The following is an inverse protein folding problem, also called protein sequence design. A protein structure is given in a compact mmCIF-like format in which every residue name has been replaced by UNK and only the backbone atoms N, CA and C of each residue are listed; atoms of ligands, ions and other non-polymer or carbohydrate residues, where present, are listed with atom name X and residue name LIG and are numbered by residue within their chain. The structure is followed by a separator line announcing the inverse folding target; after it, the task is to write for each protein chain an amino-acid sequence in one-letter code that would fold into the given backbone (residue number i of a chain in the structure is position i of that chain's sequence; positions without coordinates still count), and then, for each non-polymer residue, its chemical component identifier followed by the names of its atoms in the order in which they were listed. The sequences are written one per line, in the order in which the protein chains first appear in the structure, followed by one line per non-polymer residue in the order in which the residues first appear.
data_IF_041237053939
#
_entry.id   IF_041237053939
#
_cell.length_a   1.000
_cell.length_b   1.000
_cell.length_c   1.000
_cell.angle_alpha   90.00
_cell.angle_beta   90.00
_cell.angle_gamma   90.00
#
_symmetry.space_group_name_H-M   'P 1'
#
loop_
_entity.id
_entity.type
_entity.pdbx_description
1 polymer ?
#
# COMPACT_ATOMS: atom_id res chain seq x y z
N UNK A 1 30.30 0.64 -7.00
CA UNK A 1 30.39 1.79 -6.87
C UNK A 1 32.38 2.23 -7.27
N UNK A 2 32.74 2.84 -7.17
CA UNK A 2 34.40 3.42 -7.32
C UNK A 2 34.80 2.98 -5.61
N UNK A 3 36.30 3.11 -5.56
CA UNK A 3 37.04 3.60 -4.74
C UNK A 3 36.88 3.77 -3.36
N UNK A 4 35.63 5.09 -3.80
CA UNK A 4 35.69 6.23 -2.54
C UNK A 4 33.79 5.32 -2.27
N UNK A 5 33.08 4.56 -2.73
CA UNK A 5 31.94 3.95 -2.48
C UNK A 5 31.22 4.71 -3.25
N UNK A 6 31.13 5.47 -4.47
CA UNK A 6 30.23 6.40 -5.10
C UNK A 6 29.43 5.54 -6.05
N UNK A 7 28.27 5.62 -6.09
CA UNK A 7 27.22 4.75 -7.12
C UNK A 7 27.49 4.91 -8.35
N UNK A 8 28.20 4.38 -9.17
CA UNK A 8 28.12 4.21 -10.86
C UNK A 8 27.65 3.73 -11.53
N UNK A 9 26.86 2.53 -11.29
CA UNK A 9 26.35 1.72 -11.90
C UNK A 9 25.63 0.61 -10.72
N UNK A 10 23.99 -0.31 -12.12
CA UNK A 10 23.61 -1.26 -11.15
C UNK A 10 23.73 -2.19 -12.29
N UNK A 11 23.38 -3.52 -11.81
CA UNK A 11 23.76 -4.76 -12.89
C UNK A 11 22.42 -6.20 -11.97
N UNK A 12 21.75 -6.36 -12.57
CA UNK A 12 20.76 -7.06 -12.49
C UNK A 12 21.35 -8.43 -12.28
N UNK A 13 21.16 -9.45 -11.66
CA UNK A 13 21.53 -10.96 -12.13
C UNK A 13 21.69 -11.91 -13.08
N UNK A 14 20.59 -11.11 -13.73
CA UNK A 14 20.21 -11.89 -15.03
C UNK A 14 21.16 -11.41 -15.90
N UNK A 15 21.68 -9.79 -15.59
CA UNK A 15 22.86 -9.57 -16.90
C UNK A 15 24.27 -10.31 -16.57
N UNK A 16 23.98 -10.24 -15.38
CA UNK A 16 25.57 -11.49 -15.10
C UNK A 16 25.26 -12.93 -15.26
N UNK A 17 23.98 -13.32 -16.02
CA UNK A 17 24.26 -14.57 -16.17
C UNK A 17 24.63 -14.80 -17.79
N UNK A 18 23.98 -13.23 -18.43
CA UNK A 18 23.98 -13.54 -19.58
C UNK A 18 25.04 -13.51 -20.68
N UNK A 19 26.36 -12.46 -19.48
CA UNK A 19 27.52 -12.06 -20.44
C UNK A 19 28.46 -12.90 -19.76
N UNK A 20 29.60 -13.14 -20.34
CA UNK A 20 30.76 -13.94 -20.56
C UNK A 20 31.52 -13.34 -19.13
N UNK A 21 32.07 -14.76 -18.21
CA UNK A 21 32.83 -13.92 -17.56
C UNK A 21 34.23 -13.12 -17.40
N UNK A 22 34.44 -12.63 -18.80
CA UNK A 22 35.75 -11.87 -18.76
C UNK A 22 35.40 -10.23 -19.31
N UNK A 23 33.93 -9.99 -19.20
CA UNK A 23 33.40 -8.84 -19.20
C UNK A 23 33.74 -8.10 -18.12
N UNK A 24 33.93 -6.25 -18.25
CA UNK A 24 34.34 -5.90 -17.13
C UNK A 24 33.03 -5.45 -16.43
N UNK A 25 32.62 -5.44 -15.29
CA UNK A 25 31.02 -4.50 -14.71
C UNK A 25 31.03 -3.41 -15.29
N UNK A 26 31.65 -2.75 -15.68
CA UNK A 26 31.34 -1.27 -15.99
C UNK A 26 30.89 -1.02 -17.50
N UNK A 27 30.92 -2.55 -18.39
CA UNK A 27 30.55 -2.44 -19.74
C UNK A 27 29.46 -2.74 -19.86
N UNK A 28 29.06 -3.77 -18.75
CA UNK A 28 27.37 -4.17 -18.72
C UNK A 28 26.54 -4.00 -17.62
N UNK A 29 27.30 -2.70 -16.86
CA UNK A 29 25.96 -1.80 -16.33
C UNK A 29 25.27 -0.94 -16.22
N UNK A 30 24.26 -0.64 -16.19
CA UNK A 30 23.39 0.42 -16.24
C UNK A 30 23.44 1.49 -15.39
N UNK A 31 23.83 2.72 -16.04
CA UNK A 31 24.25 3.63 -15.13
C UNK A 31 23.52 4.75 -15.36
N UNK A 32 22.25 5.05 -15.76
CA UNK A 32 21.27 5.34 -15.52
C UNK A 32 19.79 5.28 -14.41
N UNK A 33 20.21 5.70 -13.36
CA UNK A 33 20.35 5.04 -11.91
C UNK A 33 18.93 5.95 -11.18
N UNK A 34 17.90 5.22 -11.06
CA UNK A 34 17.11 5.68 -9.76
C UNK A 34 17.48 5.36 -8.24
N UNK A 35 17.46 6.33 -7.57
CA UNK A 35 18.02 6.30 -5.79
C UNK A 35 17.61 7.45 -5.06
N UNK A 36 17.39 7.01 -4.21
CA UNK A 36 16.70 7.98 -3.33
C UNK A 36 17.92 8.63 -2.67
N UNK A 37 16.87 9.60 -1.31
CA UNK A 37 17.82 10.18 -0.32
C UNK A 37 17.92 9.50 0.72
N UNK A 38 18.76 9.86 1.88
CA UNK A 38 17.83 9.39 3.01
C UNK A 38 16.63 10.23 4.13
N UNK A 39 16.61 11.03 2.98
CA UNK A 39 15.63 12.39 3.96
C UNK A 39 14.32 12.05 2.80
N UNK A 40 14.40 11.24 2.21
CA UNK A 40 13.04 11.19 1.54
C UNK A 40 12.38 10.25 2.22
N UNK A 41 10.79 10.60 1.85
CA UNK A 41 9.66 10.00 2.72
C UNK A 41 9.80 8.47 2.28
N UNK A 42 9.18 7.73 3.44
CA UNK A 42 8.97 6.65 2.64
C UNK A 42 7.94 5.64 1.86
N UNK A 43 7.23 6.48 2.07
CA UNK A 43 6.09 6.29 1.29
C UNK A 43 5.90 6.47 -0.38
N UNK A 44 6.68 7.50 -0.62
CA UNK A 44 7.54 8.05 -1.83
C UNK A 44 8.68 7.58 -2.02
N UNK A 45 9.50 6.87 -1.71
CA UNK A 45 10.23 5.84 -1.92
C UNK A 45 9.52 4.55 -2.59
N UNK A 46 8.39 4.01 -1.61
CA UNK A 46 7.75 3.00 -2.09
C UNK A 46 7.20 3.07 -3.11
N UNK A 47 6.48 4.38 -3.52
CA UNK A 47 5.45 4.63 -4.80
C UNK A 47 6.91 4.63 -6.21
N UNK A 48 7.83 5.11 -5.78
CA UNK A 48 8.96 4.70 -7.36
C UNK A 48 9.57 4.01 -7.33
N UNK A 49 9.37 3.01 -6.50
CA UNK A 49 9.80 1.31 -5.93
C UNK A 49 8.64 0.42 -7.44
N UNK A 50 7.33 0.92 -6.85
CA UNK A 50 6.49 -0.18 -7.71
C UNK A 50 6.37 0.80 -9.41
N UNK A 51 6.47 2.35 -9.06
CA UNK A 51 6.05 2.84 -10.38
C UNK A 51 7.27 2.41 -11.56
N UNK A 52 8.39 2.32 -11.29
CA UNK A 52 9.44 1.82 -12.26
C UNK A 52 9.53 0.24 -11.54
N UNK A 53 9.62 -0.10 -11.39
CA UNK A 53 9.54 -1.51 -10.85
C UNK A 53 10.61 -1.80 -10.89
N UNK A 54 11.20 -1.39 -9.64
CA UNK A 54 12.40 -1.45 -8.77
C UNK A 54 12.66 -2.37 -7.92
N UNK A 55 13.63 -3.75 -8.19
CA UNK A 55 13.59 -5.09 -7.46
C UNK A 55 14.25 -4.01 -6.09
N UNK A 56 15.29 -3.27 -6.36
CA UNK A 56 15.92 -2.81 -4.79
C UNK A 56 16.54 -1.26 -5.47
N UNK A 57 16.04 -0.33 -4.84
CA UNK A 57 16.71 1.14 -4.34
C UNK A 57 17.89 1.25 -4.23
N UNK A 58 18.89 1.85 -4.53
CA UNK A 58 20.06 2.25 -4.07
C UNK A 58 19.56 3.67 -3.39
N UNK A 59 20.09 3.81 -1.77
CA UNK A 59 20.18 4.66 -0.89
C UNK A 59 21.25 5.46 -1.23
N UNK A 60 21.64 6.98 -1.66
CA UNK A 60 22.85 7.58 -1.51
C UNK A 60 22.91 9.25 -1.05
N UNK A 61 23.99 9.51 -0.58
CA UNK A 61 23.95 10.83 0.02
C UNK A 61 23.99 11.53 -1.00
N UNK A 62 24.20 12.92 -0.57
CA UNK A 62 24.11 14.08 -1.58
C UNK A 62 25.37 14.57 -2.56
N UNK A 63 26.60 13.60 -2.50
CA UNK A 63 27.74 13.41 -2.83
C UNK A 63 27.25 11.55 -4.23
N UNK A 64 26.51 11.46 -3.86
CA UNK A 64 26.26 9.89 -4.22
C UNK A 64 26.87 8.80 -4.23
N UNK A 65 27.28 8.98 -2.78
CA UNK A 65 27.98 8.08 -1.76
C UNK A 65 27.14 6.52 -1.72
N UNK A 66 27.14 5.47 -1.91
CA UNK A 66 25.85 4.45 -1.61
C UNK A 66 26.12 4.32 -0.23
N UNK A 67 24.71 4.45 0.29
CA UNK A 67 24.54 4.11 1.96
C UNK A 67 24.01 3.37 2.14
N UNK A 68 23.15 2.68 1.78
CA UNK A 68 22.27 1.01 1.66
C UNK A 68 21.31 1.10 0.53
N UNK A 69 20.11 0.16 0.42
CA UNK A 69 19.36 -0.12 0.00
C UNK A 69 17.98 -0.29 0.35
N UNK A 70 16.96 0.09 -0.49
CA UNK A 70 15.95 -0.45 -0.13
C UNK A 70 15.22 -1.12 -0.88
N UNK A 71 14.50 -2.79 -0.32
CA UNK A 71 14.15 -3.55 -1.33
C UNK A 71 12.53 -3.55 -1.56
N UNK A 72 11.76 -3.99 -2.33
CA UNK A 72 10.40 -4.27 -2.72
C UNK A 72 9.75 -4.41 -1.58
N UNK A 73 10.04 -5.33 -0.98
CA UNK A 73 9.74 -6.17 0.54
C UNK A 73 9.73 -5.06 1.40
N UNK A 74 10.46 -4.07 1.60
CA UNK A 74 10.39 -3.08 2.76
C UNK A 74 9.85 -2.00 2.34
N UNK A 75 9.57 -1.68 0.39
CA UNK A 75 8.45 -0.96 0.22
C UNK A 75 7.02 -1.28 0.45
N UNK A 76 6.42 -2.60 0.57
CA UNK A 76 5.32 -3.31 0.68
C UNK A 76 5.02 -3.13 2.08
N UNK A 77 5.99 -3.03 3.31
CA UNK A 77 5.61 -2.99 4.47
C UNK A 77 5.29 -1.50 4.99
N UNK A 78 6.34 -0.42 3.89
CA UNK A 78 5.81 1.15 3.77
C UNK A 78 4.12 1.19 3.72
N UNK A 79 3.77 0.78 2.72
CA UNK A 79 2.07 0.82 2.30
C UNK A 79 1.34 0.07 3.39
N UNK A 80 1.84 -0.91 3.32
CA UNK A 80 1.21 -1.96 4.53
C UNK A 80 0.80 -0.58 5.80
N UNK A 81 1.15 -0.10 6.32
CA UNK A 81 1.06 0.75 7.66
C UNK A 81 0.53 2.14 7.29
N UNK A 82 0.31 2.39 6.17
CA UNK A 82 -0.29 3.40 6.19
C UNK A 82 -2.19 2.97 5.92
N UNK A 83 -2.14 1.99 5.02
CA UNK A 83 -3.22 1.74 4.82
C UNK A 83 -3.74 0.40 5.68
N UNK A 84 -3.45 -0.05 6.54
CA UNK A 84 -4.13 -0.36 8.02
C UNK A 84 -4.33 0.91 9.06
N UNK A 85 -3.66 1.60 9.42
CA UNK A 85 -3.85 3.52 9.90
C UNK A 85 -5.25 3.32 9.28
N UNK A 86 -5.74 3.52 7.89
CA UNK A 86 -6.77 4.40 7.17
C UNK A 86 -8.11 3.36 7.30
N UNK A 87 -7.67 1.70 6.99
CA UNK A 87 -8.56 0.99 7.43
C UNK A 87 -9.48 0.67 8.70
N UNK A 88 -8.65 1.11 9.65
CA UNK A 88 -8.76 0.87 11.45
C UNK A 88 -10.08 2.05 11.28
N UNK A 89 -10.00 3.40 10.95
CA UNK A 89 -10.41 4.37 11.05
C UNK A 89 -12.17 4.16 9.70
N UNK A 90 -11.86 3.88 8.48
CA UNK A 90 -13.24 3.67 7.82
C UNK A 90 -13.81 2.26 8.85
N UNK A 91 -13.49 1.42 8.72
CA UNK A 91 -14.03 0.25 9.57
C UNK A 91 -14.74 0.54 10.57
N UNK A 92 -14.42 0.96 11.78
CA UNK A 92 -14.99 1.49 12.90
C UNK A 92 -16.30 2.53 12.23
N UNK A 93 -16.32 3.71 11.45
CA UNK A 93 -17.61 4.22 11.35
C UNK A 93 -18.11 4.07 9.97
N UNK A 94 -17.79 2.26 9.51
CA UNK A 94 -18.61 1.96 8.48
C UNK A 94 -19.31 0.97 9.23
N UNK A 95 -18.78 -0.09 10.27
CA UNK A 95 -19.75 -0.69 11.11
C UNK A 95 -20.48 -0.15 11.90
N UNK A 96 -20.34 1.09 12.44
CA UNK A 96 -21.10 1.71 13.08
C UNK A 96 -22.29 2.31 12.31
N UNK A 97 -22.43 3.07 11.42
CA UNK A 97 -23.37 3.27 10.45
C UNK A 97 -24.35 1.94 9.73
N UNK A 98 -23.49 0.71 9.53
CA UNK A 98 -24.40 -0.59 9.47
C UNK A 98 -25.33 -0.76 10.59
N UNK A 99 -24.52 -0.56 12.24
CA UNK A 99 -25.31 -1.55 12.62
C UNK A 99 -26.28 -0.75 13.31
N UNK A 100 -26.33 1.04 13.20
CA UNK A 100 -27.09 1.97 13.47
C UNK A 100 -28.67 1.96 12.39
N UNK A 101 -28.22 1.99 10.96
CA UNK A 101 -28.83 1.78 10.05
C UNK A 101 -29.92 0.34 9.64
N UNK A 102 -29.32 -0.50 10.68
CA UNK A 102 -29.92 -2.05 10.74
C UNK A 102 -30.94 -2.09 11.64
N UNK A 103 -30.60 -1.34 13.19
CA UNK A 103 -31.26 -1.15 14.24
C UNK A 103 -32.48 -0.34 13.35
N UNK A 104 -32.47 0.78 13.28
CA UNK A 104 -33.37 1.95 12.62
C UNK A 104 -34.70 1.03 11.57
N UNK A 105 -34.05 -0.13 11.02
CA UNK A 105 -34.73 -0.86 9.99
C UNK A 105 -35.69 -1.83 10.37
N UNK A 106 -35.33 -2.17 11.62
CA UNK A 106 -35.95 -3.36 12.28
C UNK A 106 -37.12 -2.90 13.60
N UNK A 107 -36.84 -1.33 13.75
CA UNK A 107 -37.57 -0.71 14.85
C UNK A 107 -38.89 -0.25 13.73
N UNK A 108 -38.37 0.53 12.45
CA UNK A 108 -39.28 0.85 11.37
C UNK A 108 -40.82 -0.35 11.34
N UNK A 109 -40.23 -1.86 11.07
CA UNK A 109 -40.72 -3.01 10.78
C UNK A 109 -41.30 -3.17 11.35
N UNK A 110 -41.05 -2.98 13.17
CA UNK A 110 -41.82 -3.38 14.17
C UNK A 110 -42.68 -2.71 14.25
N UNK A 111 -43.06 -1.04 14.07
CA UNK A 111 -44.13 -0.41 14.48
C UNK A 111 -45.15 -0.46 12.98
N UNK A 112 -44.41 -0.82 12.32
CA UNK A 112 -45.84 -1.15 10.68
C UNK A 112 -46.29 -2.59 11.31
N UNK A 113 -45.53 -3.44 12.01
CA UNK A 113 -46.25 -4.49 12.11
C UNK A 113 -47.48 -4.97 13.31
N UNK A 114 -47.34 -3.71 14.29
CA UNK A 114 -47.80 -3.04 15.34
C UNK A 114 -49.03 -2.32 14.85
N UNK A 115 -49.14 -1.86 13.91
CA UNK A 115 -50.28 -0.56 13.01
C UNK A 115 -50.95 -1.81 11.96
N UNK A 116 -50.42 -2.69 11.20
CA UNK A 116 -51.10 -4.06 11.06
C UNK A 116 -52.14 -4.91 11.82
N UNK A 117 -51.26 -5.06 12.42
CA UNK A 117 -52.03 -6.18 14.12
C UNK A 117 -53.30 -5.26 14.54
N UNK A 118 -52.92 -3.84 14.69
CA UNK A 118 -53.96 -3.21 15.29
C UNK A 118 -55.10 -2.51 14.51
N UNK A 119 -54.53 -3.03 13.50
CA UNK A 119 -55.90 -2.44 11.89
C UNK A 119 -56.60 -3.90 11.89
N UNK A 120 -56.31 -4.97 11.97
CA UNK A 120 -56.67 -6.45 12.08
C UNK A 120 -58.04 -6.57 12.87
N UNK A 121 -57.25 -6.18 14.32
CA UNK A 121 -58.23 -6.33 15.55
C UNK A 121 -59.30 -5.26 15.71
N UNK A 122 -59.26 -3.85 15.09
CA UNK A 122 -60.75 -3.08 14.77
C UNK A 122 -61.75 -3.08 13.62
N UNK A 123 -60.89 -4.57 12.91
CA UNK A 123 -61.83 -5.27 11.82
C UNK A 123 -62.80 -5.74 11.97
N UNK A 124 -62.60 -6.95 13.28
CA UNK A 124 -63.37 -8.06 13.28
C UNK A 124 -64.75 -7.39 14.98
N UNK A 125 -65.03 -6.00 15.07
CA UNK A 125 -66.11 -5.77 15.54
C UNK A 125 -67.82 -5.23 14.99
N UNK A 126 -67.52 -5.60 14.18
CA UNK A 126 -68.81 -5.27 12.74
C UNK A 126 -69.28 -6.67 12.78
N UNK A 127 -70.40 -6.88 13.99
CA UNK A 127 -71.49 -7.72 13.82
C UNK A 127 -72.56 -7.38 14.68
#
# INVERSE_FOLDING_TARGET
TDEYGKLLGVNSLRTLVLYNADRLMGDIMYDDIISCLPSEEEEDVAADIFKYDIPAMPVVDEHGTLLGIVTTDDAWDAIEDDVAGDKTKMNVLSIAGITVASLMGLFLYSLILLQLAGSLHLGGLHY
#
